data_IF_132224694055
#
_entry.id   IF_132224694055
#
_cell.length_a   1.000
_cell.length_b   1.000
_cell.length_c   1.000
_cell.angle_alpha   90.00
_cell.angle_beta   90.00
_cell.angle_gamma   90.00
#
_symmetry.space_group_name_H-M   'P 1'
#
loop_
_entity.id
_entity.type
_entity.pdbx_description
1 polymer ?
#
# COMPACT_ATOMS: atom_id res chain seq x y z
N UNK A 1 8.93 -6.71 -3.47
CA UNK A 1 8.30 -5.90 -3.51
C UNK A 1 7.89 -4.97 -1.87
N UNK A 2 7.18 -3.74 -2.15
CA UNK A 2 6.63 -3.32 -0.79
C UNK A 2 5.74 -2.65 -1.51
N UNK A 3 4.72 -2.38 -0.43
CA UNK A 3 3.29 -1.57 -0.57
C UNK A 3 3.46 -0.81 0.37
N UNK A 4 3.31 0.55 0.53
CA UNK A 4 2.71 1.49 1.35
C UNK A 4 2.19 2.92 1.07
N UNK A 5 2.04 3.90 2.16
CA UNK A 5 1.43 5.05 2.20
C UNK A 5 1.84 5.85 1.68
N UNK A 6 1.00 6.71 0.85
CA UNK A 6 1.47 7.90 -0.24
C UNK A 6 1.50 8.89 0.60
N UNK A 7 1.34 8.91 2.14
CA UNK A 7 1.72 9.39 3.39
C UNK A 7 2.64 10.01 3.26
N UNK A 8 3.27 11.64 2.79
CA UNK A 8 4.98 12.15 2.63
C UNK A 8 5.77 11.54 4.14
N UNK A 9 5.44 11.28 4.93
CA UNK A 9 6.18 11.22 6.10
C UNK A 9 6.54 9.41 6.09
N UNK A 10 6.70 8.79 5.62
CA UNK A 10 6.23 7.56 5.56
C UNK A 10 7.13 6.79 4.26
N UNK A 11 8.51 7.55 3.57
CA UNK A 11 8.77 6.94 3.08
C UNK A 11 9.85 5.57 3.35
N UNK A 12 9.43 4.53 2.39
CA UNK A 12 9.91 3.05 2.79
C UNK A 12 11.30 3.03 2.53
N UNK A 13 12.02 3.74 1.88
CA UNK A 13 13.43 3.78 1.31
C UNK A 13 14.25 4.17 2.08
N UNK A 14 13.50 5.68 3.02
CA UNK A 14 14.59 6.32 3.85
C UNK A 14 14.16 5.33 5.26
N UNK A 15 13.67 4.95 5.53
CA UNK A 15 13.01 4.06 6.99
C UNK A 15 13.53 2.83 6.73
N UNK A 16 13.36 2.43 6.19
CA UNK A 16 14.08 0.74 5.34
C UNK A 16 16.03 0.69 5.30
N UNK A 17 16.14 2.03 4.48
CA UNK A 17 17.37 1.92 3.73
C UNK A 17 17.50 1.53 2.60
N UNK A 18 16.62 1.27 2.07
CA UNK A 18 16.47 0.41 0.84
C UNK A 18 17.43 1.61 -0.32
N UNK A 19 18.33 0.75 -0.74
CA UNK A 19 18.99 1.58 -2.20
C UNK A 19 18.24 1.55 -3.68
N UNK A 20 18.49 2.41 -4.26
CA UNK A 20 17.69 1.97 -6.20
C UNK A 20 18.13 0.59 -6.22
N UNK A 21 17.16 0.30 -6.35
CA UNK A 21 16.94 -1.38 -7.37
C UNK A 21 16.51 -2.65 -6.35
N UNK A 22 16.68 -2.45 -4.75
CA UNK A 22 15.95 -3.45 -3.54
C UNK A 22 14.78 -3.34 -3.24
N UNK A 23 13.92 -2.48 -4.13
CA UNK A 23 12.82 -2.30 -4.00
C UNK A 23 11.89 -2.34 -5.23
N UNK A 24 10.83 -3.07 -5.68
CA UNK A 24 9.73 -2.13 -6.15
C UNK A 24 8.31 -2.01 -6.01
N UNK A 25 8.36 -0.82 -5.67
CA UNK A 25 7.49 0.13 -4.83
C UNK A 25 5.81 0.69 -5.32
N UNK A 26 5.22 0.22 -4.97
CA UNK A 26 3.74 0.91 -4.89
C UNK A 26 3.20 1.92 -3.88
N UNK A 27 2.98 3.06 -4.11
CA UNK A 27 2.70 4.00 -2.69
C UNK A 27 1.11 4.56 -3.38
N UNK A 28 0.07 4.14 -2.11
CA UNK A 28 -1.35 4.74 -2.47
C UNK A 28 -2.15 4.91 -1.23
N UNK A 29 -3.12 5.58 -0.92
CA UNK A 29 -3.98 6.13 0.23
C UNK A 29 -4.10 4.81 0.73
N UNK A 30 -3.28 5.07 2.01
CA UNK A 30 -3.62 3.52 3.21
C UNK A 30 -3.29 2.38 2.83
N UNK A 31 -1.89 1.71 2.21
CA UNK A 31 -1.53 1.36 1.67
C UNK A 31 -2.13 -0.42 1.61
N UNK A 32 -3.24 0.23 0.43
CA UNK A 32 -3.94 -1.06 -0.04
C UNK A 32 -4.02 -1.92 -0.70
N UNK A 33 -4.16 -2.94 -0.18
CA UNK A 33 -4.36 -4.27 -1.71
C UNK A 33 -5.23 -4.46 -1.54
N UNK A 34 -6.62 -4.26 -3.06
CA UNK A 34 -7.81 -4.72 -2.93
C UNK A 34 -7.10 -5.99 -3.64
N UNK A 35 -8.82 -6.68 -2.96
CA UNK A 35 -9.47 -8.48 -3.49
C UNK A 35 -8.89 -7.93 -5.40
N UNK A 36 -8.37 -9.49 -5.57
CA UNK A 36 -8.93 -9.52 -6.99
C UNK A 36 -9.78 -9.41 -7.80
N UNK A 37 -11.04 -9.98 -7.11
CA UNK A 37 -12.23 -9.88 -7.16
C UNK A 37 -12.61 -8.08 -7.79
N UNK A 38 -12.25 -6.99 -6.93
CA UNK A 38 -12.56 -5.68 -7.53
C UNK A 38 -11.85 -5.25 -8.36
N UNK A 39 -11.59 -6.20 -9.38
CA UNK A 39 -11.62 -5.67 -10.94
C UNK A 39 -10.00 -5.21 -11.18
N UNK A 40 -9.68 -5.00 -12.07
CA UNK A 40 -8.14 -4.24 -12.50
C UNK A 40 -7.99 -3.02 -11.70
N UNK A 41 -6.41 -2.85 -10.94
CA UNK A 41 -6.06 -1.92 -10.13
C UNK A 41 -4.64 -1.84 -10.57
N UNK A 42 -3.60 -0.50 -10.23
CA UNK A 42 -2.59 -0.23 -10.49
C UNK A 42 -1.98 -1.09 -9.41
N UNK A 43 -2.18 -1.74 -8.39
CA UNK A 43 -1.63 -2.37 -7.30
C UNK A 43 -1.84 -3.90 -7.79
N UNK A 44 -2.70 -3.91 -8.25
CA UNK A 44 -2.62 -5.37 -9.04
C UNK A 44 -1.94 -5.91 -9.62
N UNK A 45 -1.96 -5.17 -11.27
CA UNK A 45 -0.78 -4.92 -12.41
C UNK A 45 0.63 -5.20 -11.20
N UNK A 46 1.03 -4.18 -10.51
CA UNK A 46 2.28 -4.46 -10.24
C UNK A 46 2.69 -5.23 -9.15
N UNK A 47 1.60 -5.77 -8.57
CA UNK A 47 1.66 -7.34 -8.07
C UNK A 47 1.98 -8.79 -9.17
N UNK A 48 1.31 -8.27 -10.01
CA UNK A 48 1.19 -9.47 -11.23
C UNK A 48 2.97 -9.47 -11.84
N UNK A 49 3.10 -7.84 -11.83
CA UNK A 49 4.51 -7.77 -12.61
C UNK A 49 5.78 -8.36 -11.51
N UNK A 50 5.51 -7.60 -10.36
CA UNK A 50 6.40 -7.93 -9.44
C UNK A 50 6.73 -9.81 -9.21
N UNK A 51 5.72 -10.07 -9.20
CA UNK A 51 5.79 -11.65 -8.71
C UNK A 51 6.37 -13.08 -10.08
N UNK A 52 5.20 -11.74 -11.00
CA UNK A 52 5.78 -13.24 -12.92
C UNK A 52 6.53 -12.49 -13.40
N UNK A 53 7.05 -11.57 -13.38
CA UNK A 53 8.21 -10.83 -14.22
C UNK A 53 9.33 -10.68 -13.78
N UNK A 54 9.26 -9.27 -11.98
CA UNK A 54 10.80 -9.63 -11.41
C UNK A 54 10.98 -10.57 -10.57
N UNK A 55 10.23 -11.50 -10.40
CA UNK A 55 10.81 -12.73 -9.33
C UNK A 55 10.54 -12.28 -7.91
N UNK A 56 9.82 -11.27 -7.51
CA UNK A 56 10.50 -10.62 -6.40
C UNK A 56 10.15 -11.95 -5.13
N UNK A 57 11.33 -11.96 -4.36
CA UNK A 57 10.89 -12.82 -3.17
C UNK A 57 9.92 -13.05 -1.71
N UNK A 58 9.93 -11.39 -1.72
CA UNK A 58 9.00 -10.84 -0.94
C UNK A 58 8.52 -9.82 -1.18
N UNK A 59 7.25 -9.71 -0.46
CA UNK A 59 5.94 -8.57 -0.24
C UNK A 59 5.76 -8.01 0.60
N UNK A 60 6.24 -7.06 0.76
CA UNK A 60 5.85 -6.39 2.43
C UNK A 60 4.77 -5.20 2.49
N UNK A 61 3.29 -4.95 2.73
CA UNK A 61 3.13 -3.92 3.04
C UNK A 61 3.09 -3.51 4.12
N UNK A 62 3.11 -2.27 4.35
CA UNK A 62 3.58 -1.20 5.22
C UNK A 62 2.34 -0.16 5.91
N UNK A 63 1.81 -0.42 6.61
CA UNK A 63 1.30 0.44 7.55
C UNK A 63 1.59 1.52 8.51
N UNK A 64 1.27 2.32 8.66
CA UNK A 64 1.66 3.30 9.68
C UNK A 64 0.75 4.41 10.82
N UNK A 65 1.88 4.76 11.61
CA UNK A 65 0.64 5.54 12.54
C UNK A 65 -0.32 6.78 12.34
N UNK A 66 -1.02 7.47 12.45
CA UNK A 66 -1.95 8.34 12.34
C UNK A 66 -2.19 8.30 10.52
N UNK A 67 -2.36 7.21 10.59
CA UNK A 67 -2.78 7.04 8.37
C UNK A 67 -4.35 8.06 8.37
N UNK A 68 -3.91 9.44 7.35
CA UNK A 68 -5.27 9.73 7.03
C UNK A 68 -6.48 9.07 6.48
N UNK A 69 -6.21 8.01 5.56
CA UNK A 69 -6.87 7.59 4.59
C UNK A 69 -7.51 6.35 5.87
N UNK A 70 -6.87 5.55 7.09
CA UNK A 70 -7.52 4.61 7.80
C UNK A 70 -8.92 5.47 8.83
N UNK A 71 -8.12 6.70 9.44
CA UNK A 71 -8.63 7.98 10.22
C UNK A 71 -9.66 7.85 9.54
N UNK A 72 -10.17 8.30 8.40
CA UNK A 72 -11.42 8.78 6.63
C UNK A 72 -12.44 7.80 6.60
N UNK A 73 -11.89 6.11 6.78
CA UNK A 73 -12.44 5.20 7.36
C UNK A 73 -13.34 4.64 8.07
N UNK A 74 -12.61 5.06 8.83
CA UNK A 74 -13.17 4.77 10.60
C UNK A 74 -14.40 6.29 10.86
N UNK A 75 -14.31 7.29 10.45
CA UNK A 75 -15.14 8.07 10.34
C UNK A 75 -16.50 7.93 9.53
N UNK A 76 -16.20 7.03 8.53
CA UNK A 76 -17.49 6.39 7.49
C UNK A 76 -18.28 5.74 8.83
N UNK A 77 -17.74 4.98 9.50
CA UNK A 77 -18.18 3.74 10.31
C UNK A 77 -18.99 4.72 11.14
N UNK A 78 -18.21 5.47 12.17
CA UNK A 78 -19.30 6.30 13.10
C UNK A 78 -20.71 6.70 12.12
N UNK A 79 -20.52 7.85 11.36
CA UNK A 79 -21.29 8.33 10.98
C UNK A 79 -22.61 7.02 9.96
N UNK A 80 -22.33 6.07 9.62
CA UNK A 80 -23.25 5.15 9.47
C UNK A 80 -23.84 4.66 10.63
N UNK A 81 -23.31 4.87 11.58
CA UNK A 81 -23.66 4.06 12.87
C UNK A 81 -24.68 4.90 14.03
N UNK A 82 -24.55 6.36 13.50
CA UNK A 82 -25.39 7.78 14.30
C UNK A 82 -26.47 7.71 13.40
N UNK A 83 -26.72 6.97 12.13
CA UNK A 83 -28.24 7.26 11.38
C UNK A 83 -29.61 5.84 11.23
#
# INVERSE_FOLDING_TARGET
MVIACGDSRVCPSNILGFQPGEAFMVRNVANLVPPFESGPSETNAALEFAVNSLKVENIIIIGHSCCGGIRALMSLQDDANER
#
